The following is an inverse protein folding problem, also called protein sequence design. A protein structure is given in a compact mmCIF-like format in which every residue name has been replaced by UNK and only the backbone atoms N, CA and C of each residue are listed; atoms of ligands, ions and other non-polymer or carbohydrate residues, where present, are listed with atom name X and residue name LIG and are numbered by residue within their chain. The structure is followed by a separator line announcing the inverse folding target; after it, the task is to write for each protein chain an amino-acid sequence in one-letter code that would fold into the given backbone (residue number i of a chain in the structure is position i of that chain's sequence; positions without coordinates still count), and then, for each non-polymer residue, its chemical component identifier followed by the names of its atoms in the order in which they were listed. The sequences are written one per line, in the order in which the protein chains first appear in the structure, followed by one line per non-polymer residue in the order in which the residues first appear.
data_IF_487671697961
#
_entry.id   IF_487671697961
#
_cell.length_a   1.000
_cell.length_b   1.000
_cell.length_c   1.000
_cell.angle_alpha   90.00
_cell.angle_beta   90.00
_cell.angle_gamma   90.00
#
_symmetry.space_group_name_H-M   'P 1'
#
loop_
_entity.id
_entity.type
_entity.pdbx_description
1 polymer ?
#
# COMPACT_ATOMS: atom_id res chain seq x y z
N UNK A 1 -13.46 4.44 4.41
CA UNK A 1 -12.22 5.71 5.36
C UNK A 1 -13.10 5.61 6.57
N UNK A 2 -12.68 5.72 7.83
CA UNK A 2 -12.84 5.20 9.16
C UNK A 2 -11.74 5.42 9.53
N UNK A 3 -11.99 5.62 11.14
CA UNK A 3 -10.63 5.57 12.12
C UNK A 3 -9.45 4.49 12.07
N UNK A 4 -8.07 4.75 11.73
CA UNK A 4 -7.27 3.61 11.54
C UNK A 4 -7.39 2.84 12.63
N UNK A 5 -7.30 3.14 14.44
CA UNK A 5 -7.20 2.43 15.19
C UNK A 5 -5.81 2.64 15.51
N UNK A 6 -5.05 3.59 14.93
CA UNK A 6 -3.90 4.01 15.14
C UNK A 6 -3.77 5.14 15.78
N UNK A 7 -3.17 5.42 17.36
CA UNK A 7 -3.56 6.85 17.68
C UNK A 7 -2.64 7.78 17.44
N UNK A 8 -1.97 7.78 16.42
CA UNK A 8 -1.25 8.74 16.10
C UNK A 8 -1.18 8.78 14.68
N UNK A 9 -1.92 8.22 14.29
CA UNK A 9 -2.77 8.44 12.38
C UNK A 9 -3.66 9.24 12.64
N UNK A 10 -5.01 8.53 14.09
CA UNK A 10 -6.36 9.69 14.14
C UNK A 10 -5.99 10.83 14.99
N UNK A 11 -5.04 11.36 15.32
CA UNK A 11 -4.50 12.47 15.97
C UNK A 11 -4.47 13.50 15.12
N UNK A 12 -3.64 12.95 13.56
CA UNK A 12 -3.55 14.06 13.00
C UNK A 12 -4.98 13.93 11.78
N UNK A 13 -5.24 12.96 11.42
CA UNK A 13 -6.60 13.14 10.76
C UNK A 13 -7.34 11.34 10.69
N UNK A 14 -8.57 10.92 10.78
CA UNK A 14 -8.96 9.52 10.11
C UNK A 14 -8.72 9.42 8.58
N UNK A 15 -8.42 8.27 8.50
CA UNK A 15 -7.97 8.04 7.06
C UNK A 15 -9.21 8.48 6.21
N UNK A 16 -8.99 9.33 5.29
CA UNK A 16 -10.28 9.06 4.16
C UNK A 16 -9.82 8.47 2.91
N UNK A 17 -11.07 9.01 1.83
CA UNK A 17 -10.89 8.46 0.54
C UNK A 17 -10.42 8.67 -0.38
N UNK A 18 -9.62 8.01 -1.11
CA UNK A 18 -8.31 8.02 -1.85
C UNK A 18 -6.77 8.40 -1.31
N UNK A 19 -6.86 8.50 0.28
CA UNK A 19 -5.86 8.64 0.98
C UNK A 19 -4.56 7.65 0.03
N UNK A 20 -3.34 8.27 0.00
CA UNK A 20 -2.20 7.69 -0.16
C UNK A 20 -1.10 7.79 0.76
N UNK A 21 -0.93 6.37 1.77
CA UNK A 21 0.38 6.47 2.52
C UNK A 21 1.28 5.83 2.14
N UNK A 22 2.49 6.16 2.30
CA UNK A 22 3.56 5.72 1.98
C UNK A 22 4.02 5.26 3.92
N UNK A 23 4.46 3.92 3.32
CA UNK A 23 5.26 3.61 5.10
C UNK A 23 5.97 3.03 4.67
N UNK A 24 7.37 3.87 5.01
CA UNK A 24 8.64 3.81 5.08
C UNK A 24 9.47 3.50 6.45
N UNK A 25 10.08 2.93 6.18
CA UNK A 25 11.81 2.06 7.15
C UNK A 25 12.35 0.65 7.33
N UNK A 26 13.35 0.38 7.55
CA UNK A 26 14.48 -0.80 7.57
C UNK A 26 13.59 -2.06 7.80
N UNK A 27 14.24 -3.24 7.69
CA UNK A 27 14.25 -4.58 7.81
C UNK A 27 13.41 -4.48 9.29
N UNK A 28 12.57 -5.46 9.05
CA UNK A 28 12.16 -5.81 10.76
C UNK A 28 11.87 -4.45 11.64
N UNK A 29 11.28 -3.32 11.68
CA UNK A 29 10.70 -1.89 11.90
C UNK A 29 9.37 -1.91 12.29
N UNK A 30 8.54 -3.21 11.67
CA UNK A 30 6.97 -3.21 12.01
C UNK A 30 6.32 -3.13 10.84
N UNK A 31 6.83 -2.63 9.39
CA UNK A 31 5.94 -2.12 8.35
C UNK A 31 4.94 -3.00 8.04
N UNK A 32 5.23 -4.64 8.22
CA UNK A 32 4.16 -5.88 7.84
C UNK A 32 3.32 -6.01 8.87
N UNK A 33 3.65 -5.60 10.19
CA UNK A 33 2.47 -5.39 10.95
C UNK A 33 1.88 -4.03 10.68
N UNK A 34 1.99 -3.25 10.93
CA UNK A 34 1.11 -1.75 10.45
C UNK A 34 0.07 -2.28 9.22
N UNK A 35 1.05 -2.96 8.30
CA UNK A 35 0.09 -3.03 6.96
C UNK A 35 -1.05 -4.30 7.56
N UNK A 36 -0.67 -5.13 8.68
CA UNK A 36 -1.76 -6.46 8.67
C UNK A 36 -2.86 -5.51 9.43
N UNK A 37 -2.23 -4.30 11.05
CA UNK A 37 -3.56 -3.96 11.09
C UNK A 37 -4.67 -3.48 10.77
N UNK A 38 -3.64 -2.49 9.20
CA UNK A 38 -4.84 -1.40 8.69
C UNK A 38 -5.82 -2.55 7.91
N UNK A 39 -5.43 -3.66 7.07
CA UNK A 39 -6.21 -4.83 5.97
C UNK A 39 -6.83 -5.11 7.02
N UNK A 40 -6.84 -5.66 8.64
CA UNK A 40 -8.12 -6.64 9.52
C UNK A 40 -8.86 -5.23 9.97
N UNK A 41 -8.26 -3.82 10.08
CA UNK A 41 -9.63 -2.82 9.89
C UNK A 41 -10.29 -3.16 8.85
N UNK A 42 -10.03 -3.21 7.97
CA UNK A 42 -10.67 -2.85 6.15
C UNK A 42 -11.57 -4.29 6.65
N UNK A 43 -11.62 -5.37 6.87
CA UNK A 43 -12.07 -6.56 6.16
C UNK A 43 -12.77 -7.05 7.64
N UNK A 44 -12.75 -6.23 8.89
CA UNK A 44 -14.02 -7.01 10.10
C UNK A 44 -14.84 -5.58 9.76
N UNK A 45 -16.34 -6.47 9.94
CA UNK A 45 -17.50 -6.07 10.12
C UNK A 45 -17.96 -4.96 11.07
N UNK A 46 -18.69 -4.01 10.42
CA UNK A 46 -18.85 -2.88 11.65
C UNK A 46 -19.19 -3.19 13.02
N UNK A 47 -20.39 -4.50 12.61
CA UNK A 47 -21.30 -4.65 14.08
C UNK A 47 -20.57 -6.45 14.29
N UNK A 48 -21.06 -7.09 15.41
CA UNK A 48 -21.30 -8.58 15.30
C UNK A 48 -22.28 -8.51 16.47
N UNK A 49 -23.63 -9.08 16.11
CA UNK A 49 -24.41 -9.28 17.13
C UNK A 49 -24.62 -8.08 17.61
N UNK A 50 -24.82 -7.85 19.01
CA UNK A 50 -24.69 -6.21 19.69
C UNK A 50 -23.09 -5.66 20.30
N UNK A 51 -21.83 -5.67 19.29
CA UNK A 51 -20.98 -6.18 19.97
C UNK A 51 -20.31 -4.82 18.58
N UNK A 52 -19.58 -4.07 18.86
CA UNK A 52 -19.36 -2.91 17.86
C UNK A 52 -17.61 -3.79 17.37
N UNK A 53 -17.63 -3.87 16.49
CA UNK A 53 -15.65 -4.47 15.78
C UNK A 53 -15.30 -3.06 15.85
N UNK A 54 -15.98 -1.98 14.63
CA UNK A 54 -15.33 -1.00 14.34
C UNK A 54 -14.33 -1.29 13.04
N UNK A 55 -14.27 -2.16 12.30
CA UNK A 55 -13.58 -2.51 10.95
C UNK A 55 -14.86 -1.52 9.90
N UNK A 56 -14.36 -1.93 9.14
CA UNK A 56 -14.75 -0.93 7.68
C UNK A 56 -15.69 -1.31 6.94
N UNK A 57 -15.81 -3.06 7.50
CA UNK A 57 -16.62 -3.93 6.01
C UNK A 57 -16.31 -3.97 4.93
N UNK A 58 -15.34 -3.86 4.14
CA UNK A 58 -14.85 -3.65 2.80
C UNK A 58 -13.65 -4.52 2.72
N UNK A 59 -14.10 -4.28 0.91
CA UNK A 59 -13.30 -5.43 0.44
C UNK A 59 -11.75 -4.88 0.73
N UNK A 60 -10.53 -5.69 0.99
CA UNK A 60 -9.03 -5.12 0.96
C UNK A 60 -8.74 -5.94 -0.40
N UNK A 61 -7.56 -5.39 -0.99
CA UNK A 61 -6.95 -6.03 -2.04
C UNK A 61 -5.40 -5.77 -0.84
N UNK A 62 -4.59 -6.72 -1.07
CA UNK A 62 -2.98 -6.89 -0.93
C UNK A 62 -1.99 -7.38 -2.17
N UNK A 63 -1.11 -6.62 -2.65
CA UNK A 63 -0.20 -6.81 -3.93
C UNK A 63 0.77 -7.01 -3.16
N UNK A 64 1.22 -8.30 -3.01
CA UNK A 64 2.28 -8.78 -2.21
C UNK A 64 3.38 -9.03 -3.49
N UNK A 65 3.94 -8.21 -3.63
CA UNK A 65 5.25 -8.15 -4.72
C UNK A 65 6.68 -9.02 -4.63
N UNK A 66 6.93 -8.94 -2.90
CA UNK A 66 8.17 -9.68 -1.90
C UNK A 66 7.66 -11.07 -1.52
N UNK A 67 6.69 -11.03 -2.08
CA UNK A 67 6.37 -12.55 -1.68
C UNK A 67 6.41 -13.52 -0.10
N UNK A 68 6.27 -12.11 0.66
CA UNK A 68 6.49 -12.08 2.39
C UNK A 68 4.83 -12.60 2.92
N UNK A 69 4.01 -12.19 2.03
CA UNK A 69 2.26 -12.16 2.74
C UNK A 69 2.37 -13.56 3.12
N UNK A 70 2.07 -13.45 4.56
CA UNK A 70 1.87 -15.03 5.07
C UNK A 70 0.59 -14.76 5.94
N UNK A 71 -0.28 -15.81 5.21
CA UNK A 71 -1.97 -15.70 5.54
C UNK A 71 -2.60 -16.36 6.78
N UNK A 72 -1.41 -17.33 7.67
CA UNK A 72 -1.47 -17.75 8.51
C UNK A 72 -1.31 -16.97 9.36
N UNK A 73 -0.35 -15.86 9.55
CA UNK A 73 0.34 -14.66 10.35
C UNK A 73 -1.25 -14.36 10.23
N UNK A 74 -1.64 -13.55 9.04
CA UNK A 74 -2.84 -12.73 8.97
C UNK A 74 -4.25 -13.38 9.69
N UNK A 75 -4.33 -14.46 9.89
CA UNK A 75 -5.55 -15.02 10.29
C UNK A 75 -5.38 -15.24 12.24
N UNK A 76 -4.05 -15.69 12.21
CA UNK A 76 -3.93 -15.48 13.84
C UNK A 76 -4.41 -13.93 14.33
N UNK A 77 -3.56 -12.55 13.61
CA UNK A 77 -4.06 -11.27 14.37
C UNK A 77 -5.37 -11.48 14.15
N UNK A 78 -5.81 -11.32 13.59
CA UNK A 78 -7.33 -11.16 12.66
C UNK A 78 -8.18 -11.87 13.96
N UNK A 79 -7.88 -13.14 14.33
CA UNK A 79 -8.67 -13.92 15.32
C UNK A 79 -8.26 -13.59 16.46
N UNK A 80 -7.49 -13.00 17.22
CA UNK A 80 -6.67 -12.14 17.98
C UNK A 80 -7.43 -10.94 18.23
N UNK A 81 -7.61 -9.86 17.34
CA UNK A 81 -8.32 -9.07 17.23
C UNK A 81 -10.24 -9.04 17.49
N UNK A 82 -10.41 -9.91 17.05
CA UNK A 82 -12.07 -10.52 16.99
C UNK A 82 -11.92 -11.56 18.81
N UNK A 83 -11.13 -11.90 19.28
CA UNK A 83 -11.56 -12.95 20.68
C UNK A 83 -11.53 -11.15 21.42
N UNK A 84 -10.65 -10.04 21.22
CA UNK A 84 -11.01 -9.12 22.37
C UNK A 84 -12.42 -8.05 21.79
N UNK A 85 -12.50 -7.93 20.76
CA UNK A 85 -13.65 -7.33 20.61
C UNK A 85 -15.46 -7.97 21.26
N UNK A 86 -14.92 -9.15 20.97
CA UNK A 86 -15.97 -10.13 21.69
C UNK A 86 -15.49 -11.23 22.61
N UNK A 87 -16.21 -10.11 23.47
CA UNK A 87 -15.48 -10.68 24.88
C UNK A 87 -16.75 -11.99 25.32
N UNK A 88 -16.64 -13.02 25.42
CA UNK A 88 -17.16 -14.38 25.54
C UNK A 88 -18.15 -15.17 24.34
N UNK A 89 -17.76 -14.54 23.15
CA UNK A 89 -17.45 -15.67 21.77
C UNK A 89 -16.73 -16.94 21.97
N UNK A 90 -17.05 -17.47 21.94
CA UNK A 90 -16.42 -19.05 21.57
C UNK A 90 -15.86 -19.51 20.44
N UNK A 91 -14.65 -19.97 20.26
CA UNK A 91 -13.32 -20.60 18.87
C UNK A 91 -14.29 -20.40 17.79
N UNK A 92 -16.02 -21.07 17.71
CA UNK A 92 -16.21 -21.75 16.88
C UNK A 92 -17.19 -20.16 15.89
N UNK A 93 -17.32 -19.33 17.30
CA UNK A 93 -17.95 -18.24 16.43
C UNK A 93 -16.78 -17.04 16.14
N UNK A 94 -15.71 -16.95 16.74
CA UNK A 94 -14.74 -16.61 16.36
C UNK A 94 -13.74 -16.78 14.95
N UNK A 95 -14.03 -18.11 14.85
CA UNK A 95 -13.52 -18.70 13.44
C UNK A 95 -14.83 -18.48 12.44
N UNK A 96 -15.97 -18.09 12.77
CA UNK A 96 -17.03 -18.18 11.53
C UNK A 96 -16.78 -16.94 11.31
N UNK A 97 -16.44 -15.86 11.98
CA UNK A 97 -16.58 -14.37 12.04
C UNK A 97 -15.11 -14.15 11.08
N UNK A 98 -14.30 -14.60 11.31
CA UNK A 98 -12.83 -14.73 10.62
C UNK A 98 -12.95 -15.07 9.38
N UNK A 99 -13.62 -16.00 8.91
CA UNK A 99 -13.97 -16.83 7.75
C UNK A 99 -14.29 -15.84 6.98
N UNK A 100 -15.62 -15.38 7.54
CA UNK A 100 -16.79 -14.71 6.61
C UNK A 100 -15.62 -13.13 6.35
N UNK A 101 -14.42 -12.71 7.39
CA UNK A 101 -14.24 -11.52 7.04
C UNK A 101 -13.15 -11.67 5.90
N UNK A 102 -12.72 -13.23 5.83
CA UNK A 102 -11.46 -13.32 5.16
C UNK A 102 -11.92 -13.60 3.52
N UNK A 103 -13.27 -13.76 3.30
CA UNK A 103 -13.95 -13.55 2.15
C UNK A 103 -13.31 -12.17 1.21
N UNK A 104 -13.10 -10.93 1.93
CA UNK A 104 -13.01 -9.68 1.43
C UNK A 104 -12.01 -9.34 1.39
N UNK A 105 -10.61 -10.19 1.50
CA UNK A 105 -9.21 -10.00 1.73
C UNK A 105 -8.59 -10.76 0.40
N UNK A 106 -8.47 -10.27 -0.66
CA UNK A 106 -7.64 -10.69 -2.33
C UNK A 106 -6.00 -10.25 -2.06
N UNK A 107 -5.52 -11.17 -2.55
CA UNK A 107 -4.23 -11.34 -2.70
C UNK A 107 -3.51 -11.48 -4.33
N UNK A 108 -3.06 -10.31 -4.69
CA UNK A 108 -2.24 -10.52 -5.66
C UNK A 108 -0.53 -10.83 -5.86
N UNK A 109 0.21 -11.41 -6.88
CA UNK A 109 1.44 -11.68 -6.90
C UNK A 109 1.86 -11.26 -8.05
N UNK A 110 2.21 -10.09 -8.40
CA UNK A 110 3.36 -9.72 -10.06
C UNK A 110 4.60 -10.25 -10.00
N UNK A 111 5.16 -10.39 -10.57
CA UNK A 111 6.90 -10.38 -10.93
C UNK A 111 7.32 -9.70 -11.17
N UNK A 112 6.73 -8.43 -11.74
CA UNK A 112 7.46 -7.08 -12.56
C UNK A 112 6.35 -6.35 -12.40
N UNK A 113 6.96 -4.98 -13.01
CA UNK A 113 6.50 -3.58 -12.87
C UNK A 113 5.39 -3.67 -13.76
N UNK A 114 5.96 -4.38 -14.65
CA UNK A 114 4.57 -4.52 -15.87
C UNK A 114 3.33 -5.38 -15.71
N UNK A 115 3.46 -6.32 -14.55
CA UNK A 115 2.35 -7.46 -14.62
C UNK A 115 1.56 -6.20 -13.11
N UNK A 116 2.36 -5.66 -12.20
CA UNK A 116 1.99 -5.02 -11.40
C UNK A 116 1.15 -3.94 -12.00
N UNK A 117 1.35 -3.36 -12.58
CA UNK A 117 0.51 -1.70 -13.95
C UNK A 117 -0.82 -2.56 -13.77
N UNK A 118 -0.34 -4.32 -14.73
CA UNK A 118 -1.61 -4.46 -15.83
C UNK A 118 -2.20 -5.18 -14.25
N UNK A 119 -2.03 -5.20 -13.19
CA UNK A 119 -3.12 -5.93 -12.08
C UNK A 119 -3.70 -5.03 -11.83
N UNK A 120 -3.17 -3.71 -11.48
CA UNK A 120 -3.85 -2.86 -11.08
C UNK A 120 -4.86 -2.10 -11.99
N UNK A 121 -4.56 -1.75 -13.25
CA UNK A 121 -5.37 -1.39 -14.41
C UNK A 121 -6.72 -2.42 -14.62
N UNK A 122 -6.57 -3.66 -14.21
CA UNK A 122 -7.70 -4.47 -14.21
C UNK A 122 -8.20 -4.87 -13.10
N UNK A 123 -8.28 -4.10 -12.19
CA UNK A 123 -8.95 -3.81 -10.95
C UNK A 123 -10.42 -3.34 -11.32
N UNK A 124 -10.81 -2.55 -11.63
CA UNK A 124 -11.88 -2.17 -11.72
C UNK A 124 -12.87 -3.28 -12.28
N UNK A 125 -12.26 -4.14 -12.84
CA UNK A 125 -13.10 -5.28 -13.95
C UNK A 125 -13.47 -6.51 -12.47
N UNK A 126 -11.79 -6.47 -12.12
CA UNK A 126 -12.05 -7.77 -10.77
C UNK A 126 -12.77 -7.44 -10.04
N UNK A 127 -13.17 -6.18 -9.56
CA UNK A 127 -13.67 -5.43 -8.68
C UNK A 127 -15.17 -5.85 -8.83
N UNK A 128 -15.89 -5.19 -10.11
CA UNK A 128 -17.01 -5.72 -10.75
C UNK A 128 -17.93 -6.79 -10.89
N UNK A 129 -16.66 -8.11 -11.58
CA UNK A 129 -16.59 -9.02 -11.62
C UNK A 129 -17.22 -9.79 -9.88
N UNK A 130 -15.96 -9.99 -8.95
CA UNK A 130 -15.61 -10.50 -8.08
C UNK A 130 -16.14 -9.99 -6.23
N UNK A 131 -16.06 -8.75 -6.60
CA UNK A 131 -16.54 -8.20 -5.68
C UNK A 131 -17.90 -7.18 -5.60
N UNK A 132 -19.02 -7.64 -6.03
CA UNK A 132 -20.03 -6.98 -6.63
C UNK A 132 -20.42 -6.37 -4.96
N UNK A 133 -20.61 -7.65 -3.86
CA UNK A 133 -21.36 -7.03 -2.40
C UNK A 133 -20.49 -5.95 -1.76
N UNK A 134 -18.81 -5.72 -1.91
CA UNK A 134 -18.43 -5.05 -1.14
C UNK A 134 -18.04 -4.05 -1.66
N UNK A 135 -17.81 -2.53 -1.42
CA UNK A 135 -16.59 -1.78 -1.91
C UNK A 135 -15.25 -1.66 -1.67
N UNK A 136 -14.68 -1.36 -2.85
CA UNK A 136 -13.20 -1.38 -2.63
C UNK A 136 -12.40 -0.24 -1.27
N UNK A 137 -12.47 -1.09 -0.01
CA UNK A 137 -11.82 -0.23 1.05
C UNK A 137 -10.37 0.44 0.80
N UNK A 138 -9.78 -0.78 0.89
CA UNK A 138 -8.26 -0.64 0.84
C UNK A 138 -7.35 -1.20 -0.14
N UNK A 139 -6.19 -1.02 -0.98
CA UNK A 139 -5.27 -1.45 -1.63
C UNK A 139 -4.17 -1.35 -1.36
N UNK A 140 -2.96 -2.22 -0.69
CA UNK A 140 -1.97 -1.94 -0.36
C UNK A 140 -0.83 -2.86 -1.30
N UNK A 141 0.12 -1.77 -1.34
CA UNK A 141 1.24 -2.90 -2.15
C UNK A 141 2.65 -3.17 -1.10
N UNK A 142 2.94 -3.93 -0.85
CA UNK A 142 3.79 -4.59 -0.06
C UNK A 142 5.29 -5.08 -0.83
N UNK A 143 6.35 -5.05 -1.26
CA UNK A 143 6.44 -3.35 -1.36
C UNK A 143 6.62 -2.79 -2.87
N UNK A 144 6.59 -1.43 -2.39
CA UNK A 144 6.14 -0.46 -4.15
C UNK A 144 7.59 -0.72 -4.83
N UNK A 145 8.68 -0.71 -4.04
CA UNK A 145 10.36 -0.72 -4.16
C UNK A 145 10.92 -2.01 -4.99
N UNK A 146 9.75 -2.97 -4.54
CA UNK A 146 10.49 -4.88 -5.06
C UNK A 146 11.03 -4.71 -6.41
N UNK A 147 10.41 -4.00 -7.20
CA UNK A 147 10.90 -4.30 -8.77
C UNK A 147 12.32 -3.07 -8.97
N UNK A 148 12.88 -2.18 -8.11
CA UNK A 148 13.68 -1.77 -8.66
C UNK A 148 14.95 -1.65 -9.15
N UNK A 149 15.10 -2.78 -8.72
CA UNK A 149 16.93 -3.13 -8.75
C UNK A 149 16.61 -3.92 -10.61
N UNK A 150 15.81 -4.60 -10.72
CA UNK A 150 16.12 -5.54 -11.63
C UNK A 150 15.23 -4.36 -13.10
N UNK A 151 14.41 -3.09 -13.08
CA UNK A 151 14.59 -2.32 -13.59
C UNK A 151 15.07 -1.56 -14.03
N UNK A 152 16.20 -1.05 -12.74
CA UNK A 152 16.95 -0.42 -13.03
C UNK A 152 18.51 -1.02 -13.91
N UNK A 153 18.67 -2.39 -13.67
CA UNK A 153 19.16 -3.26 -14.39
C UNK A 153 18.71 -3.15 -15.91
N UNK A 154 17.76 -3.48 -16.15
CA UNK A 154 17.27 -3.64 -17.85
C UNK A 154 17.53 -2.44 -18.18
N UNK A 155 16.79 -0.96 -18.08
CA UNK A 155 17.15 0.12 -18.19
C UNK A 155 18.84 0.47 -18.85
N UNK A 156 19.79 0.06 -17.51
CA UNK A 156 21.40 -0.08 -18.19
C UNK A 156 21.58 -0.89 -18.70
N UNK A 157 21.87 -2.03 -19.17
CA UNK A 157 21.65 -2.84 -20.24
C UNK A 157 20.81 -2.49 -21.91
N UNK A 158 19.62 -1.35 -21.76
CA UNK A 158 18.97 -0.74 -22.83
C UNK A 158 20.15 0.03 -23.52
N UNK A 159 20.28 0.64 -22.42
CA UNK A 159 21.66 2.10 -22.93
C UNK A 159 22.68 1.86 -23.59
N UNK A 160 23.24 0.59 -22.94
CA UNK A 160 24.68 0.09 -23.39
C UNK A 160 24.28 -0.52 -25.08
N UNK A 161 23.54 -1.76 -24.76
CA UNK A 161 22.64 -2.17 -26.32
C UNK A 161 22.73 -0.50 -27.69
N UNK A 162 22.92 0.97 -27.37
CA UNK A 162 22.41 1.92 -27.81
C UNK A 162 20.87 1.92 -28.60
N UNK A 163 20.01 1.78 -27.91
CA UNK A 163 18.65 2.42 -27.93
C UNK A 163 18.07 3.37 -27.32
N UNK A 164 17.85 4.14 -28.28
CA UNK A 164 17.49 5.69 -28.01
C UNK A 164 16.34 5.88 -27.27
N UNK A 165 17.38 6.55 -26.08
CA UNK A 165 16.53 6.75 -24.74
C UNK A 165 15.11 8.04 -24.70
N UNK A 166 15.11 8.06 -25.67
CA UNK A 166 14.33 9.41 -26.19
C UNK A 166 12.50 8.59 -25.94
N UNK A 167 12.67 7.58 -25.93
CA UNK A 167 10.97 6.69 -25.68
C UNK A 167 11.12 6.30 -24.69
N UNK A 168 12.21 5.78 -23.70
CA UNK A 168 12.24 5.10 -22.49
C UNK A 168 11.46 5.37 -21.53
N UNK A 169 9.87 4.55 -21.03
CA UNK A 169 9.07 5.27 -19.70
C UNK A 169 9.48 4.44 -18.64
N UNK A 170 9.85 4.82 -17.53
CA UNK A 170 10.03 3.84 -16.40
C UNK A 170 8.90 3.18 -15.88
N UNK A 171 9.26 1.66 -15.50
CA UNK A 171 8.08 1.36 -15.27
C UNK A 171 7.02 1.18 -14.63
N UNK A 172 7.59 2.17 -13.21
CA UNK A 172 6.83 2.84 -12.47
C UNK A 172 5.79 3.74 -12.49
N UNK A 173 6.26 4.53 -14.15
CA UNK A 173 5.39 5.64 -14.52
C UNK A 173 3.93 4.59 -14.44
N UNK A 174 3.75 3.31 -14.94
CA UNK A 174 2.61 2.86 -15.41
C UNK A 174 2.24 2.48 -14.26
N UNK A 175 2.98 1.70 -13.23
CA UNK A 175 2.42 1.61 -11.97
C UNK A 175 1.38 2.64 -10.99
N UNK A 176 2.28 4.02 -10.98
CA UNK A 176 1.51 5.08 -10.58
C UNK A 176 0.71 5.40 -11.67
N UNK A 177 0.63 5.53 -12.77
CA UNK A 177 -0.78 5.90 -13.65
C UNK A 177 -1.94 5.33 -13.03
N UNK A 178 -1.67 3.64 -13.24
CA UNK A 178 -2.53 2.77 -12.54
C UNK A 178 -2.71 2.91 -11.48
N UNK A 179 -2.39 3.34 -10.43
CA UNK A 179 -3.21 3.92 -8.61
C UNK A 179 -3.49 5.17 -9.19
N UNK A 180 -3.38 5.76 -9.78
CA UNK A 180 -3.75 7.21 -9.84
C UNK A 180 -5.36 7.15 -10.65
N UNK A 181 -5.36 6.45 -11.65
CA UNK A 181 -7.11 6.15 -12.21
C UNK A 181 -7.71 4.85 -11.53
N UNK A 182 -6.97 4.09 -10.88
CA UNK A 182 -7.96 3.38 -9.59
C UNK A 182 -8.28 4.68 -8.29
N UNK A 183 -7.59 5.20 -7.70
CA UNK A 183 -7.78 6.37 -7.04
C UNK A 183 -8.85 7.16 -7.31
N UNK A 184 -8.64 7.31 -8.37
CA UNK A 184 -9.78 8.49 -9.08
C UNK A 184 -11.04 8.00 -9.51
N UNK A 185 -11.32 6.39 -9.45
CA UNK A 185 -12.48 5.61 -10.30
C UNK A 185 -12.99 5.04 -9.03
N UNK A 186 -12.12 4.68 -7.78
CA UNK A 186 -12.88 3.52 -6.49
C UNK A 186 -12.93 4.11 -5.75
N UNK A 187 -11.84 5.44 -5.13
CA UNK A 187 -11.20 5.94 -3.82
C UNK A 187 -11.17 5.41 -2.60
N UNK A 188 -10.32 3.72 -2.98
CA UNK A 188 -9.93 2.89 -1.64
C UNK A 188 -8.57 4.28 -1.38
N UNK A 189 -8.22 3.54 0.05
CA UNK A 189 -6.98 4.14 0.69
C UNK A 189 -6.13 3.58 0.31
N UNK A 190 -5.06 4.06 -0.87
CA UNK A 190 -3.59 3.40 -1.01
C UNK A 190 -2.25 3.34 0.09
N UNK A 191 -2.22 1.87 0.74
CA UNK A 191 -1.01 1.91 1.01
C UNK A 191 0.14 1.52 0.39
N UNK A 192 1.00 2.04 0.56
CA UNK A 192 2.21 1.92 -0.26
C UNK A 192 3.68 1.16 0.72
N UNK A 193 3.75 0.25 1.29
CA UNK A 193 5.40 0.08 1.87
C UNK A 193 6.35 0.58 1.00
N UNK A 194 7.84 0.94 1.47
CA UNK A 194 8.75 1.14 0.68
C UNK A 194 10.26 0.96 1.58
N UNK A 195 10.88 0.54 0.97
CA UNK A 195 12.30 -0.28 1.57
C UNK A 195 13.23 1.12 1.71
N UNK A 196 13.58 1.39 3.01
CA UNK A 196 14.31 2.48 3.37
C UNK A 196 16.05 2.35 3.37
N UNK A 197 16.65 2.28 1.82
CA UNK A 197 18.07 2.06 1.87
C UNK A 197 18.95 2.88 2.06
N UNK A 198 18.75 4.10 2.26
CA UNK A 198 19.58 4.92 2.55
C UNK A 198 19.17 6.27 3.57
N UNK A 199 19.66 6.37 4.50
CA UNK A 199 19.32 7.25 5.79
C UNK A 199 19.93 8.93 4.63
N UNK A 200 18.56 9.11 5.16
CA UNK A 200 18.97 10.89 4.71
C UNK A 200 20.10 11.57 5.34
N UNK A 201 21.30 12.25 5.63
CA UNK A 201 21.56 13.08 6.22
C UNK A 201 21.52 13.94 6.61
N UNK A 202 20.75 15.05 6.33
CA UNK A 202 20.09 16.21 6.29
C UNK A 202 18.75 15.73 7.18
N UNK A 203 18.40 14.88 7.77
CA UNK A 203 17.46 14.70 8.62
C UNK A 203 17.83 14.07 10.22
N UNK A 204 19.32 13.78 10.08
CA UNK A 204 20.06 12.94 11.40
C UNK A 204 19.59 14.04 12.39
N UNK A 205 19.23 14.83 12.83
CA UNK A 205 19.11 16.50 13.51
C UNK A 205 17.55 15.90 14.25
N UNK A 206 17.36 15.40 12.92
CA UNK A 206 15.35 15.74 13.03
C UNK A 206 14.69 14.52 14.36
N UNK A 207 13.76 14.27 15.07
CA UNK A 207 13.35 13.26 15.59
C UNK A 207 12.92 12.35 15.04
N UNK A 208 12.73 12.24 13.92
CA UNK A 208 12.30 11.18 12.70
C UNK A 208 13.31 11.19 11.57
N UNK A 209 14.22 9.71 11.51
CA UNK A 209 14.89 10.02 10.54
C UNK A 209 14.25 9.62 8.81
N UNK A 210 14.14 10.69 8.43
CA UNK A 210 13.91 10.88 7.02
C UNK A 210 15.15 9.65 6.08
N UNK A 211 14.68 9.02 4.98
CA UNK A 211 14.78 8.67 4.25
C UNK A 211 15.35 8.41 2.82
N UNK A 212 16.20 8.70 1.85
CA UNK A 212 16.41 9.14 0.60
C UNK A 212 15.58 8.20 -0.40
N UNK A 213 14.88 9.13 -0.93
CA UNK A 213 13.90 8.47 -2.14
C UNK A 213 14.65 7.75 -3.31
N UNK A 214 14.41 6.31 -3.63
CA UNK A 214 15.50 5.90 -4.68
C UNK A 214 14.35 5.42 -5.74
N UNK A 215 13.40 5.68 -5.60
CA UNK A 215 12.06 5.24 -6.88
C UNK A 215 11.87 6.40 -7.49
N UNK A 216 12.10 6.55 -9.01
CA UNK A 216 11.89 7.52 -9.66
C UNK A 216 11.23 7.14 -11.18
N UNK A 217 10.11 7.68 -11.38
CA UNK A 217 9.72 8.52 -10.94
C UNK A 217 9.01 8.15 -9.25
N UNK A 218 8.92 9.47 -8.41
CA UNK A 218 7.83 8.82 -7.06
C UNK A 218 7.64 10.26 -6.35
N UNK A 219 5.92 9.65 -5.86
CA UNK A 219 5.77 11.63 -5.07
C UNK A 219 6.69 11.49 -3.78
N UNK A 220 7.01 11.79 -3.67
CA UNK A 220 8.01 12.41 -2.50
C UNK A 220 8.05 13.97 -2.74
N UNK A 221 7.00 14.48 -1.63
CA UNK A 221 6.91 15.76 -1.88
C UNK A 221 7.56 16.13 -0.44
N UNK A 222 7.74 15.29 0.83
CA UNK A 222 8.64 15.54 2.41
C UNK A 222 10.11 14.77 2.14
N UNK A 223 10.72 14.90 0.57
CA UNK A 223 12.41 14.69 0.55
C UNK A 223 12.83 15.75 -0.08
N UNK A 224 13.78 16.19 0.79
CA UNK A 224 14.45 17.57 0.51
C UNK A 224 15.76 17.46 -0.58
N UNK A 225 15.94 16.19 -1.14
CA UNK A 225 16.64 16.06 -1.60
C UNK A 225 16.23 15.58 -3.22
N UNK A 226 15.14 16.14 -3.85
CA UNK A 226 14.81 15.83 -5.41
C UNK A 226 15.62 16.82 -6.37
N UNK A 227 16.20 16.75 -7.42
CA UNK A 227 16.75 17.43 -8.22
C UNK A 227 15.43 17.84 -8.98
N UNK A 228 14.89 19.20 -9.02
CA UNK A 228 13.80 19.81 -9.54
C UNK A 228 14.29 20.08 -11.16
N UNK A 229 15.06 19.30 -11.69
CA UNK A 229 15.92 19.45 -13.06
C UNK A 229 16.56 17.87 -12.94
N UNK A 230 15.24 17.43 -13.56
CA UNK A 230 16.09 16.49 -15.04
C UNK A 230 14.77 15.41 -15.54
N UNK A 231 14.50 15.83 -16.73
CA UNK A 231 12.85 15.19 -17.01
C UNK A 231 11.98 15.56 -16.31
N UNK A 232 10.83 16.53 -16.31
CA UNK A 232 9.78 16.48 -16.61
C UNK A 232 9.37 16.58 -17.93
N UNK A 233 8.49 15.73 -17.94
CA UNK A 233 8.10 15.09 -19.45
C UNK A 233 7.34 16.39 -19.64
N UNK A 234 7.20 17.06 -20.42
CA UNK A 234 6.89 18.34 -20.98
C UNK A 234 5.41 18.65 -21.10
N UNK A 235 4.43 17.36 -20.68
CA UNK A 235 3.26 17.50 -20.36
C UNK A 235 2.61 17.07 -19.39
N UNK A 236 3.43 16.61 -17.91
CA UNK A 236 2.73 15.88 -16.84
C UNK A 236 2.19 16.95 -15.81
N UNK A 237 1.01 17.19 -15.58
CA UNK A 237 0.77 18.24 -14.56
C UNK A 237 -0.43 17.20 -13.45
N UNK A 238 -0.77 16.10 -14.69
CA UNK A 238 -2.09 15.25 -13.73
C UNK A 238 -1.97 14.16 -13.73
N UNK A 239 -1.07 13.56 -14.15
CA UNK A 239 -0.88 12.12 -13.68
C UNK A 239 0.06 11.61 -12.42
N UNK A 240 0.54 12.29 -12.06
CA UNK A 240 1.02 11.51 -10.50
C UNK A 240 0.25 11.41 -9.10
N UNK A 241 0.39 10.72 -9.03
CA UNK A 241 -0.36 9.81 -7.44
C UNK A 241 -0.17 10.58 -6.91
N UNK A 242 -0.88 11.67 -6.17
CA UNK A 242 -0.51 12.21 -4.71
C UNK A 242 -0.08 11.59 -3.59
N UNK A 243 0.76 11.77 -2.49
CA UNK A 243 0.98 11.59 -1.54
C UNK A 243 0.65 12.22 -0.66
N UNK A 244 -0.11 11.66 0.61
CA UNK A 244 -1.24 12.67 1.47
C UNK A 244 -0.57 12.42 2.85
N UNK A 245 -0.09 11.19 3.26
CA UNK A 245 0.73 10.54 4.34
C UNK A 245 1.96 9.84 3.95
N UNK A 246 2.75 9.87 5.01
CA UNK A 246 4.33 9.35 4.88
C UNK A 246 4.80 9.11 6.38
N UNK A 247 4.97 7.84 6.23
CA UNK A 247 4.95 7.19 7.58
C UNK A 247 6.67 6.14 7.55
N UNK A 248 7.61 6.87 8.52
CA UNK A 248 8.70 6.44 8.85
C UNK A 248 8.53 5.72 9.68
N UNK A 249 8.95 4.24 10.05
CA UNK A 249 9.16 3.33 11.39
C UNK A 249 10.58 2.97 11.22
N UNK A 250 10.79 3.66 12.37
CA UNK A 250 12.29 3.55 13.09
C UNK A 250 12.79 2.29 14.13
N UNK A 251 13.70 2.00 14.21
CA UNK A 251 13.94 1.09 15.47
C UNK A 251 14.86 2.22 16.84
#
# INVERSE_FOLDING_TARGET
PGPSHIPALDAHSPLNFADVVEIQGPPATGKTHLLYHLLINCIIPVKYSTFHLDGWDKAAVIIDTDMTFNVQRFNILLQQRLKRKLPHANEEIICAVAHAALKRLHVFRPHSSTQLAATILNMPKYHADRLKEDQLGLLAIDSISAFYWPDRYMNEQMQLAGTNAQSYTPPLCNVLSALQSLRLSHGPVIILTNWALVADPSSLDSPVPLFKQHLYPFPAPFSSTHPAHIFTPLNAPHYLLPLHYHITLSS
#
